data_IF_879140822520
#
_entry.id   IF_879140822520
#
_cell.length_a   1.000
_cell.length_b   1.000
_cell.length_c   1.000
_cell.angle_alpha   90.00
_cell.angle_beta   90.00
_cell.angle_gamma   90.00
#
_symmetry.space_group_name_H-M   'P 1'
#
loop_
_entity.id
_entity.type
_entity.pdbx_description
1 polymer ?
#
# COMPACT_ATOMS: atom_id res chain seq x y z
N UNK A 1 2.98 5.20 -39.94
CA UNK A 1 3.90 5.89 -39.10
C UNK A 1 3.18 4.80 -37.83
N UNK A 2 3.15 3.87 -37.44
CA UNK A 2 2.40 3.15 -35.99
C UNK A 2 2.44 4.17 -35.03
N UNK A 3 1.72 4.06 -34.43
CA UNK A 3 1.08 4.89 -32.91
C UNK A 3 1.43 3.50 -32.05
N UNK A 4 2.53 3.33 -31.19
CA UNK A 4 2.95 2.45 -30.16
C UNK A 4 1.28 3.61 -29.28
N UNK A 5 0.38 2.20 -28.92
CA UNK A 5 -0.43 2.34 -28.50
C UNK A 5 0.30 2.01 -26.74
N UNK A 6 0.69 3.60 -25.98
CA UNK A 6 1.25 2.95 -24.55
C UNK A 6 0.74 1.90 -24.29
N UNK A 7 0.48 0.94 -23.89
CA UNK A 7 0.05 0.01 -22.95
C UNK A 7 -0.21 0.67 -21.52
N UNK A 8 -1.51 0.51 -21.09
CA UNK A 8 -2.21 1.08 -19.97
C UNK A 8 -0.80 0.30 -18.90
N UNK A 9 -0.45 1.18 -17.87
CA UNK A 9 0.09 0.97 -16.97
C UNK A 9 -0.55 -0.14 -15.94
N UNK A 10 -1.98 -0.27 -15.62
CA UNK A 10 -2.54 -1.27 -15.56
C UNK A 10 -2.96 -2.25 -15.91
N UNK A 11 -2.69 -2.22 -17.11
CA UNK A 11 -2.89 -3.44 -18.12
C UNK A 11 -1.52 -4.55 -17.69
N UNK A 12 -0.28 -3.57 -17.84
CA UNK A 12 0.96 -4.73 -17.40
C UNK A 12 0.77 -4.95 -15.93
N UNK A 13 0.40 -4.32 -15.14
CA UNK A 13 0.70 -4.59 -13.52
C UNK A 13 -0.01 -5.89 -13.83
N UNK A 14 -1.37 -5.63 -14.17
CA UNK A 14 -2.61 -7.04 -14.08
C UNK A 14 -1.52 -7.99 -14.90
N UNK A 15 -0.90 -8.18 -15.68
CA UNK A 15 -0.77 -8.98 -16.44
C UNK A 15 0.62 -10.01 -15.69
N UNK A 16 1.66 -9.00 -14.84
CA UNK A 16 2.28 -9.32 -13.72
C UNK A 16 1.73 -9.71 -13.03
N UNK A 17 0.85 -9.80 -11.83
CA UNK A 17 0.08 -10.13 -10.84
C UNK A 17 -0.43 -11.56 -11.16
N UNK A 18 -1.35 -11.65 -12.40
CA UNK A 18 -2.20 -12.69 -12.91
C UNK A 18 -0.77 -14.10 -13.24
N UNK A 19 0.26 -13.68 -14.11
CA UNK A 19 1.35 -14.76 -14.47
C UNK A 19 1.95 -15.15 -12.91
N UNK A 20 2.36 -14.22 -11.84
CA UNK A 20 2.48 -14.61 -10.46
C UNK A 20 1.96 -15.30 -9.81
N UNK A 21 0.48 -15.39 -9.70
CA UNK A 21 -0.69 -15.80 -9.52
C UNK A 21 -0.74 -17.39 -10.00
N UNK A 22 -0.66 -17.61 -11.19
CA UNK A 22 -0.71 -19.13 -11.70
C UNK A 22 0.64 -19.76 -10.79
N UNK A 23 2.35 -18.89 -10.91
CA UNK A 23 2.83 -19.89 -10.35
C UNK A 23 2.39 -20.09 -8.65
N UNK A 24 2.19 -19.20 -7.83
CA UNK A 24 1.83 -19.62 -6.74
C UNK A 24 0.57 -20.37 -6.53
N UNK A 25 -0.23 -20.94 -7.42
CA UNK A 25 -1.31 -21.58 -7.22
C UNK A 25 -0.70 -22.79 -7.81
N UNK A 26 0.24 -23.56 -8.93
CA UNK A 26 0.94 -24.54 -9.38
C UNK A 26 1.49 -24.83 -8.44
N UNK A 27 2.43 -24.04 -7.25
CA UNK A 27 2.74 -24.56 -6.27
C UNK A 27 2.43 -24.95 -5.19
N UNK A 28 0.92 -24.29 -4.80
CA UNK A 28 0.35 -24.48 -3.70
C UNK A 28 -0.26 -25.54 -3.98
N UNK A 29 -0.36 -26.49 -5.05
CA UNK A 29 -1.33 -27.53 -5.58
C UNK A 29 -0.21 -29.24 -4.43
N UNK A 30 1.22 -28.73 -4.53
CA UNK A 30 2.30 -29.90 -4.43
C UNK A 30 2.59 -28.79 -2.82
N UNK A 31 2.80 -27.79 -2.52
CA UNK A 31 3.00 -27.34 -1.09
C UNK A 31 2.10 -26.65 -0.48
N UNK A 32 1.60 -27.19 0.91
CA UNK A 32 0.54 -26.34 1.44
C UNK A 32 0.92 -25.47 2.41
N UNK A 33 2.80 -25.42 2.62
CA UNK A 33 3.04 -24.29 3.27
C UNK A 33 2.57 -23.18 3.65
N UNK A 34 2.44 -22.81 5.19
CA UNK A 34 1.61 -21.06 5.60
C UNK A 34 2.09 -20.33 4.96
N UNK A 35 3.74 -20.33 4.33
CA UNK A 35 4.36 -19.11 3.70
C UNK A 35 4.01 -19.03 2.02
N UNK A 36 3.21 -20.12 1.05
CA UNK A 36 2.93 -19.97 0.26
C UNK A 36 0.90 -19.22 0.18
N UNK A 37 0.54 -19.76 1.12
CA UNK A 37 -0.49 -19.47 1.30
C UNK A 37 -0.51 -17.56 1.78
N UNK A 38 0.25 -17.22 2.63
CA UNK A 38 0.67 -16.02 2.91
C UNK A 38 0.74 -15.00 1.56
N UNK A 39 1.71 -15.46 1.13
CA UNK A 39 2.39 -14.89 -0.27
C UNK A 39 1.07 -14.79 -1.04
N UNK A 40 0.21 -15.84 -1.40
CA UNK A 40 -0.91 -15.50 -2.29
C UNK A 40 -1.76 -14.58 -1.91
N UNK A 41 -2.29 -14.55 -0.68
CA UNK A 41 -3.11 -13.42 -0.14
C UNK A 41 -2.62 -12.21 -0.26
N UNK A 42 -1.20 -12.01 0.19
CA UNK A 42 -0.37 -10.78 -0.01
C UNK A 42 -0.37 -10.01 -1.73
N UNK A 43 -0.35 -11.12 -2.48
CA UNK A 43 -0.34 -10.91 -3.60
C UNK A 43 -1.64 -9.99 -4.26
N UNK A 44 -2.65 -11.05 -3.78
CA UNK A 44 -4.34 -10.34 -4.23
C UNK A 44 -4.51 -8.91 -3.65
N UNK A 45 -4.36 -8.89 -2.44
CA UNK A 45 -4.33 -7.41 -1.64
C UNK A 45 -3.71 -6.20 -2.75
N UNK A 46 -1.74 -6.83 -3.26
CA UNK A 46 -1.51 -5.88 -4.08
C UNK A 46 -1.85 -5.67 -4.83
N UNK A 47 -2.39 -6.55 -5.97
CA UNK A 47 -2.98 -6.64 -6.78
C UNK A 47 -4.10 -5.69 -7.07
N UNK A 48 -4.98 -5.97 -5.89
CA UNK A 48 -5.87 -4.69 -6.25
C UNK A 48 -5.80 -3.20 -6.00
N UNK A 49 -5.10 -3.32 -5.02
CA UNK A 49 -4.53 -1.42 -4.45
C UNK A 49 -3.87 -1.27 -5.96
N UNK A 50 -2.69 -1.43 -6.65
CA UNK A 50 -1.94 -1.23 -7.47
C UNK A 50 -2.84 -1.10 -9.01
N UNK A 51 -3.95 -1.49 -8.98
CA UNK A 51 -4.77 -1.56 -10.12
C UNK A 51 -5.58 -0.39 -9.74
N UNK A 52 -6.40 -0.26 -8.84
CA UNK A 52 -7.26 0.59 -8.37
C UNK A 52 -6.32 1.92 -7.91
N UNK A 53 -4.97 1.96 -8.01
CA UNK A 53 -4.32 3.56 -8.06
C UNK A 53 -4.21 3.75 -9.65
N UNK A 54 -3.59 2.73 -10.21
CA UNK A 54 -3.66 2.62 -11.74
C UNK A 54 -4.59 2.88 -12.21
N UNK A 55 -5.95 2.78 -12.11
CA UNK A 55 -7.11 2.98 -12.71
C UNK A 55 -7.62 5.17 -12.52
N UNK A 56 -6.96 5.26 -11.00
CA UNK A 56 -7.40 6.58 -10.62
C UNK A 56 -6.12 8.02 -11.22
N UNK A 57 -4.64 7.34 -11.57
CA UNK A 57 -3.61 7.83 -12.43
C UNK A 57 -4.46 8.07 -14.04
N UNK A 58 -5.21 7.44 -14.78
CA UNK A 58 -5.92 7.50 -15.64
C UNK A 58 -7.09 8.51 -16.06
N UNK A 59 -7.34 8.46 -15.02
CA UNK A 59 -8.64 9.43 -14.44
C UNK A 59 -8.26 10.59 -14.06
N UNK A 60 -6.83 10.77 -13.88
CA UNK A 60 -6.21 11.96 -13.68
C UNK A 60 -6.48 12.39 -12.35
N UNK A 61 -6.51 11.70 -11.69
CA UNK A 61 -6.88 11.74 -10.04
C UNK A 61 -5.57 11.12 -9.14
N UNK A 62 -5.16 12.43 -8.54
CA UNK A 62 -3.52 12.28 -8.20
C UNK A 62 -3.93 11.94 -6.10
N UNK A 63 -4.59 13.06 -5.50
CA UNK A 63 -4.66 12.95 -4.26
C UNK A 63 -5.02 11.66 -3.84
N UNK A 64 -6.09 10.82 -4.17
CA UNK A 64 -7.05 9.46 -4.22
C UNK A 64 -5.93 8.49 -4.60
N UNK A 65 -5.16 8.93 -5.65
CA UNK A 65 -3.89 7.57 -6.06
C UNK A 65 -2.87 7.90 -4.98
N UNK A 66 -2.52 8.60 -4.40
CA UNK A 66 -1.77 8.89 -3.12
C UNK A 66 -2.33 8.74 -2.39
N UNK A 67 -3.13 8.62 -1.95
CA UNK A 67 -3.79 7.93 -0.38
C UNK A 67 -3.95 6.74 -0.95
N UNK A 68 -4.11 5.95 -1.41
CA UNK A 68 -4.09 4.29 -2.28
C UNK A 68 -2.47 4.00 -2.19
N UNK A 69 -1.63 5.01 -2.87
CA UNK A 69 -0.26 4.49 -3.00
C UNK A 69 0.43 4.77 -1.31
N UNK A 70 -0.09 5.31 -0.46
CA UNK A 70 0.55 5.17 1.14
C UNK A 70 -0.22 3.85 1.46
N UNK A 71 -1.47 2.98 1.43
CA UNK A 71 -1.81 1.77 1.59
C UNK A 71 -0.84 0.67 1.11
N UNK A 72 -0.64 0.71 -0.19
CA UNK A 72 0.30 -0.13 -0.65
C UNK A 72 1.04 0.06 -0.07
N UNK A 73 1.96 0.62 0.46
CA UNK A 73 3.73 1.16 0.36
C UNK A 73 3.78 0.63 2.04
N UNK A 74 2.62 1.10 2.67
CA UNK A 74 2.26 0.23 4.35
C UNK A 74 2.27 -1.34 4.35
N UNK A 75 1.62 -1.48 3.74
CA UNK A 75 1.27 -3.15 3.45
C UNK A 75 2.56 -3.47 3.10
N UNK A 76 3.15 -3.24 2.52
CA UNK A 76 4.42 -3.84 1.68
C UNK A 76 5.40 -3.88 2.90
N UNK A 77 5.77 -2.65 3.28
CA UNK A 77 6.29 -2.93 4.52
C UNK A 77 5.97 -3.57 5.60
N UNK A 78 5.08 -3.85 5.78
CA UNK A 78 5.01 -5.02 6.85
C UNK A 78 4.62 -6.14 6.27
N UNK A 79 4.86 -6.56 4.77
CA UNK A 79 4.89 -8.02 4.62
C UNK A 79 6.40 -8.65 4.70
N UNK A 80 6.97 -7.57 3.97
CA UNK A 80 8.20 -7.35 3.85
C UNK A 80 9.18 -7.73 5.38
N UNK A 81 8.57 -7.03 6.42
CA UNK A 81 8.75 -7.19 7.61
C UNK A 81 8.34 -8.89 8.03
N UNK A 82 7.29 -9.13 8.04
CA UNK A 82 6.87 -10.47 7.81
C UNK A 82 7.85 -11.52 7.83
N UNK A 83 8.32 -11.48 5.86
CA UNK A 83 8.81 -12.26 5.64
C UNK A 83 10.55 -12.16 6.01
N UNK A 84 11.23 -11.58 6.23
CA UNK A 84 12.44 -11.39 6.63
C UNK A 84 13.15 -12.36 7.77
N UNK A 85 12.87 -13.43 6.98
CA UNK A 85 13.35 -14.69 7.82
C UNK A 85 12.56 -15.55 7.12
N UNK A 86 13.63 -17.14 6.99
CA UNK A 86 13.06 -18.49 6.29
C UNK A 86 12.38 -19.02 7.24
N UNK A 87 12.56 -18.88 8.21
CA UNK A 87 11.79 -19.44 9.74
C UNK A 87 10.40 -19.56 9.30
N UNK A 88 8.96 -20.38 9.26
CA UNK A 88 8.00 -20.32 9.47
C UNK A 88 7.14 -19.75 10.62
N UNK A 89 7.81 -20.58 11.98
CA UNK A 89 7.24 -19.98 13.69
C UNK A 89 7.81 -18.74 13.30
N UNK A 90 8.71 -17.67 12.88
CA UNK A 90 9.15 -16.53 13.01
C UNK A 90 8.18 -15.63 12.26
N UNK A 91 7.86 -16.38 11.16
CA UNK A 91 6.79 -15.53 10.41
C UNK A 91 5.18 -15.56 10.55
N UNK A 92 4.45 -16.22 11.52
CA UNK A 92 3.62 -16.60 12.59
C UNK A 92 3.59 -15.60 13.49
N UNK A 93 4.67 -15.78 14.22
CA UNK A 93 4.83 -14.86 15.67
C UNK A 93 4.93 -13.36 15.06
N UNK A 94 5.59 -12.94 14.03
CA UNK A 94 5.45 -11.75 13.32
C UNK A 94 3.87 -11.07 13.03
N UNK A 95 3.31 -12.14 11.95
CA UNK A 95 1.96 -12.09 11.96
C UNK A 95 1.31 -11.64 13.17
N UNK A 96 0.86 -12.47 14.27
CA UNK A 96 0.30 -12.11 15.29
C UNK A 96 0.63 -11.11 16.04
N UNK A 97 2.22 -10.53 16.02
CA UNK A 97 1.92 -9.39 16.37
C UNK A 97 1.28 -8.11 15.45
N UNK A 98 1.42 -8.15 14.22
CA UNK A 98 0.94 -7.28 13.41
C UNK A 98 -0.47 -7.49 13.71
N UNK A 99 -1.13 -8.54 14.19
CA UNK A 99 -2.85 -8.39 14.45
C UNK A 99 -2.89 -7.80 15.68
N UNK A 100 -2.13 -8.17 16.57
CA UNK A 100 -2.38 -7.14 17.83
C UNK A 100 -2.42 -6.25 17.74
N UNK A 101 -1.02 -5.43 17.48
CA UNK A 101 -1.09 -4.18 17.36
C UNK A 101 -2.29 -3.63 16.36
N UNK A 102 -2.99 -4.14 15.18
CA UNK A 102 -3.88 -3.72 14.16
C UNK A 102 -5.52 -3.81 14.98
N UNK A 103 -5.08 -5.04 15.74
CA UNK A 103 -6.55 -4.94 16.75
C UNK A 103 -6.20 -4.28 18.11
N UNK A 104 -5.62 -3.52 18.38
CA UNK A 104 -5.41 -2.23 19.59
C UNK A 104 -5.72 -0.89 18.98
N UNK A 105 -4.67 -0.89 17.41
CA UNK A 105 -5.32 0.52 17.72
C UNK A 105 -6.98 0.80 16.50
N UNK A 106 -7.50 0.01 16.22
CA UNK A 106 -9.22 -0.58 15.76
C UNK A 106 -9.82 -0.22 17.08
N UNK A 107 -9.64 -0.88 18.25
CA UNK A 107 -9.92 -0.31 19.80
C UNK A 107 -10.24 0.69 20.18
N UNK A 108 -8.64 0.91 19.91
CA UNK A 108 -8.70 2.68 20.29
C UNK A 108 -9.45 3.83 19.77
N UNK A 109 -9.49 3.55 18.04
CA UNK A 109 -10.74 4.05 17.16
C UNK A 109 -11.99 4.38 17.71
N UNK A 110 -12.20 2.53 18.18
CA UNK A 110 -13.69 2.58 18.62
C UNK A 110 -14.26 2.75 19.74
N UNK A 111 -12.62 3.37 20.82
CA UNK A 111 -12.95 3.86 22.17
C UNK A 111 -13.34 5.58 22.14
N UNK A 112 -12.91 5.92 21.03
CA UNK A 112 -12.93 7.34 21.08
C UNK A 112 -13.91 7.71 20.39
N UNK A 113 -14.95 6.59 19.42
CA UNK A 113 -16.04 7.25 18.69
C UNK A 113 -17.57 7.12 19.75
N UNK A 114 -16.71 5.47 20.77
CA UNK A 114 -18.09 5.65 21.66
C UNK A 114 -17.75 6.52 22.89
N UNK A 115 -17.04 7.48 23.16
CA UNK A 115 -16.28 7.99 24.07
C UNK A 115 -17.11 9.65 24.06
N UNK A 116 -17.67 9.64 22.28
CA UNK A 116 -18.27 11.19 21.87
C UNK A 116 -19.53 11.38 22.62
N UNK A 117 -19.85 13.18 22.68
CA UNK A 117 -20.71 13.45 23.76
C UNK A 117 -22.15 12.88 23.50
N UNK A 118 -23.65 12.56 24.12
CA UNK A 118 -24.30 12.40 23.96
C UNK A 118 -24.61 13.15 22.74
N UNK A 119 -25.69 12.44 21.67
CA UNK A 119 -25.71 13.11 21.06
C UNK A 119 -25.41 13.44 19.33
N UNK A 120 -24.38 13.12 19.25
CA UNK A 120 -23.05 13.12 18.29
C UNK A 120 -23.81 12.20 17.70
N UNK A 121 -23.77 10.41 17.82
CA UNK A 121 -24.15 9.55 17.08
C UNK A 121 -25.52 8.80 17.02
N UNK A 122 -26.12 8.57 16.63
CA UNK A 122 -27.34 7.71 16.65
C UNK A 122 -27.26 5.97 17.66
N UNK A 123 -28.46 6.00 18.36
CA UNK A 123 -28.31 5.02 18.84
C UNK A 123 -27.93 3.72 18.73
N UNK A 124 -28.52 3.47 17.20
CA UNK A 124 -28.43 2.27 16.09
C UNK A 124 -26.57 2.19 16.11
N UNK A 125 -26.09 3.44 15.88
CA UNK A 125 -24.71 3.34 15.33
C UNK A 125 -23.99 3.34 16.57
N UNK A 126 -23.93 3.45 17.61
CA UNK A 126 -23.76 3.18 19.27
C UNK A 126 -23.16 1.70 18.87
N UNK A 127 -24.56 0.47 19.32
CA UNK A 127 -25.18 -0.49 19.03
C UNK A 127 -23.94 -1.30 18.19
N UNK A 128 -23.73 -0.54 16.65
CA UNK A 128 -23.12 -1.44 15.95
C UNK A 128 -21.34 -1.04 15.87
N UNK A 129 -21.24 -0.09 16.74
CA UNK A 129 -19.94 -0.06 17.04
C UNK A 129 -19.58 -0.76 17.99
N UNK A 130 -20.27 -0.83 19.36
CA UNK A 130 -20.22 -1.82 20.45
C UNK A 130 -19.85 -3.30 19.63
N UNK A 131 -21.03 -3.62 18.54
CA UNK A 131 -21.27 -4.76 17.85
C UNK A 131 -19.46 -5.13 17.69
N UNK A 132 -19.05 -3.88 16.88
CA UNK A 132 -17.57 -4.54 16.08
C UNK A 132 -16.41 -4.43 17.06
N UNK A 133 -16.53 -3.19 18.02
CA UNK A 133 -15.60 -3.63 19.19
C UNK A 133 -15.02 -4.96 19.77
N UNK A 134 -16.82 -5.48 20.32
CA UNK A 134 -16.52 -6.75 20.92
C UNK A 134 -16.00 -8.09 20.09
N UNK A 135 -16.37 -7.84 18.53
CA UNK A 135 -15.61 -8.66 17.64
C UNK A 135 -14.00 -8.64 17.72
N UNK A 136 -13.80 -6.90 17.68
CA UNK A 136 -12.19 -7.28 17.65
C UNK A 136 -11.62 -7.28 18.92
N UNK A 137 -12.58 -7.27 20.03
CA UNK A 137 -11.89 -8.04 21.51
C UNK A 137 -11.64 -9.43 21.64
N UNK A 138 -12.79 -9.87 21.28
CA UNK A 138 -12.69 -11.44 21.19
C UNK A 138 -11.95 -12.15 20.18
N UNK A 139 -11.26 -11.33 19.07
CA UNK A 139 -10.37 -12.13 17.89
C UNK A 139 -9.02 -11.58 18.06
N UNK A 140 -8.46 -10.24 19.42
CA UNK A 140 -7.64 -9.78 19.81
C UNK A 140 -6.35 -10.82 20.47
N UNK A 141 -5.21 -11.04 19.51
CA UNK A 141 -4.47 -11.70 19.85
C UNK A 141 -3.19 -11.31 20.75
N UNK A 142 -3.51 -11.10 22.09
CA UNK A 142 -3.12 -10.64 23.40
C UNK A 142 -2.07 -11.60 23.74
N UNK A 143 -1.85 -13.00 22.88
CA UNK A 143 -1.14 -13.55 23.65
C UNK A 143 0.58 -13.56 22.62
N UNK A 144 0.32 -12.53 22.05
CA UNK A 144 1.64 -12.48 21.03
C UNK A 144 2.67 -11.73 22.21
N UNK A 145 3.88 -11.75 22.85
CA UNK A 145 4.64 -11.38 23.44
C UNK A 145 4.75 -10.15 23.62
N UNK A 146 4.67 -9.25 21.73
CA UNK A 146 5.28 -8.01 21.69
C UNK A 146 4.40 -7.23 20.72
N UNK A 147 4.14 -6.33 20.36
CA UNK A 147 3.84 -5.71 19.29
C UNK A 147 4.15 -5.30 17.94
N UNK A 148 3.90 -5.32 17.35
CA UNK A 148 4.66 -4.84 16.03
C UNK A 148 5.44 -3.79 15.91
N UNK A 149 6.72 -3.65 15.60
CA UNK A 149 7.28 -2.11 15.84
C UNK A 149 6.78 -1.20 14.67
N UNK A 150 6.82 -0.26 15.02
CA UNK A 150 6.09 1.09 14.21
C UNK A 150 6.84 0.91 12.78
N UNK A 151 5.95 1.59 11.89
CA UNK A 151 6.03 1.54 10.39
C UNK A 151 6.86 3.11 9.88
N UNK A 152 6.71 3.85 10.80
CA UNK A 152 8.05 4.52 11.22
C UNK A 152 9.13 4.60 11.49
N UNK A 153 10.12 5.65 10.95
CA UNK A 153 11.73 6.02 11.93
C UNK A 153 12.53 4.83 11.56
N UNK A 154 13.87 5.57 12.08
CA UNK A 154 15.06 4.80 12.47
C UNK A 154 14.98 3.68 13.59
N UNK A 155 13.92 3.50 14.34
CA UNK A 155 13.83 2.61 15.05
C UNK A 155 12.69 1.23 14.85
N UNK A 156 12.12 1.67 13.81
CA UNK A 156 10.70 1.11 13.11
C UNK A 156 11.12 -0.45 12.38
N UNK A 157 9.99 -0.28 11.63
CA UNK A 157 9.80 -1.65 10.47
C UNK A 157 10.79 -1.18 9.27
N UNK A 158 11.53 0.26 8.95
CA UNK A 158 12.25 0.54 8.14
C UNK A 158 13.65 -0.06 8.29
N UNK A 159 14.17 0.02 9.44
CA UNK A 159 15.55 -0.41 9.71
C UNK A 159 15.62 -1.92 9.56
N UNK A 160 14.64 -2.68 10.00
CA UNK A 160 14.61 -3.87 9.80
C UNK A 160 14.22 -4.38 8.21
N UNK A 161 13.70 -3.42 7.15
CA UNK A 161 13.55 -3.95 6.21
C UNK A 161 15.23 -3.10 5.09
N UNK A 162 15.56 -1.76 5.48
CA UNK A 162 16.25 -1.36 4.73
C UNK A 162 16.99 -1.82 3.80
N UNK A 163 17.74 -3.16 4.25
CA UNK A 163 18.62 -3.33 3.07
C UNK A 163 17.78 -3.76 1.46
N UNK A 164 16.59 -3.64 1.71
CA UNK A 164 15.63 -4.23 0.03
C UNK A 164 15.18 -3.03 -0.07
N UNK A 165 14.49 -2.29 0.88
CA UNK A 165 13.52 -0.85 1.08
C UNK A 165 14.85 0.68 0.72
N UNK A 166 16.35 0.34 1.18
CA UNK A 166 16.88 1.65 1.10
C UNK A 166 16.19 2.89 2.04
N UNK A 167 17.11 3.91 2.27
CA UNK A 167 16.18 5.05 3.11
C UNK A 167 15.48 5.80 2.51
N UNK A 168 15.31 6.07 1.25
CA UNK A 168 14.50 7.00 0.66
C UNK A 168 13.15 6.71 0.45
N UNK A 169 12.99 4.97 0.53
CA UNK A 169 11.34 5.00 0.08
C UNK A 169 10.67 5.10 1.42
N UNK A 170 11.44 4.87 2.79
CA UNK A 170 11.07 5.34 3.74
C UNK A 170 10.45 6.96 3.99
N UNK A 171 11.17 7.45 3.39
CA UNK A 171 10.63 9.49 3.29
C UNK A 171 9.79 9.72 2.35
N UNK A 172 9.54 9.05 1.20
CA UNK A 172 8.20 9.58 0.20
C UNK A 172 7.12 9.00 1.23
N UNK A 173 7.21 7.94 1.31
CA UNK A 173 6.30 7.31 2.13
C UNK A 173 5.49 8.26 2.97
N UNK A 174 5.96 9.16 3.89
CA UNK A 174 5.75 9.83 5.00
C UNK A 174 5.70 11.55 5.11
N UNK A 175 6.44 11.47 4.38
CA UNK A 175 6.38 12.97 3.12
C UNK A 175 5.26 13.42 2.54
N UNK A 176 4.84 12.40 1.44
CA UNK A 176 4.54 12.77 0.34
C UNK A 176 2.87 12.24 0.44
N UNK A 177 2.62 10.64 0.57
CA UNK A 177 1.53 9.71 0.96
C UNK A 177 0.71 10.52 1.90
N UNK A 178 1.77 11.20 2.63
CA UNK A 178 1.03 10.97 4.54
C UNK A 178 -0.33 12.08 4.04
N UNK A 179 -0.07 13.38 4.04
CA UNK A 179 -0.74 14.42 3.72
C UNK A 179 -1.93 13.70 2.85
N UNK A 180 -1.95 13.09 1.54
CA UNK A 180 -3.06 12.29 0.87
C UNK A 180 -3.80 11.94 1.81
N UNK A 181 -3.62 11.35 3.03
CA UNK A 181 -4.37 10.38 4.05
C UNK A 181 -5.08 11.65 5.35
N UNK A 182 -4.41 12.37 5.39
CA UNK A 182 -4.17 13.26 6.28
C UNK A 182 -4.65 14.99 5.85
N UNK A 183 -5.82 15.32 4.95
CA UNK A 183 -5.79 16.14 4.66
C UNK A 183 -5.42 17.25 5.40
N UNK A 184 -4.57 18.36 5.66
CA UNK A 184 -4.31 19.57 6.15
C UNK A 184 -4.48 20.76 5.42
N UNK A 185 -4.29 22.24 6.23
CA UNK A 185 -4.18 23.44 5.78
C UNK A 185 -3.45 23.71 4.25
N UNK A 186 -2.34 22.75 4.77
CA UNK A 186 -0.94 22.93 3.74
C UNK A 186 -1.53 22.73 2.11
N UNK A 187 -2.41 21.35 2.53
CA UNK A 187 -2.82 20.76 0.95
C UNK A 187 -4.12 21.43 0.51
N UNK A 188 -5.06 22.47 1.52
CA UNK A 188 -5.92 22.86 1.18
C UNK A 188 -5.88 24.10 0.76
N UNK A 189 -4.33 24.73 0.95
CA UNK A 189 -3.79 25.94 0.49
C UNK A 189 -3.54 25.99 -0.87
N UNK A 190 -2.81 24.63 -1.56
CA UNK A 190 -1.66 24.28 -2.43
C UNK A 190 -2.85 24.29 -3.77
N UNK A 191 -4.58 23.72 -3.05
CA UNK A 191 -5.30 23.96 -3.79
C UNK A 191 -5.85 25.59 -4.55
N UNK A 192 -5.76 26.20 -4.40
CA UNK A 192 -5.75 27.83 -4.02
C UNK A 192 -5.06 28.04 -5.10
N UNK A 193 -5.63 28.66 -6.64
CA UNK A 193 -4.75 29.33 -7.60
C UNK A 193 -4.90 30.75 -7.75
N UNK A 194 -5.71 31.42 -7.08
CA UNK A 194 -6.24 32.68 -6.99
C UNK A 194 -7.35 33.25 -6.28
N UNK A 195 -6.83 34.33 -5.42
CA UNK A 195 -8.21 34.89 -4.71
C UNK A 195 -7.77 36.66 -4.93
N UNK A 196 -8.59 36.82 -5.36
CA UNK A 196 -9.02 38.44 -5.25
C UNK A 196 -9.94 39.27 -4.25
N UNK A 197 -10.27 38.56 -3.53
CA UNK A 197 -11.30 38.86 -2.27
C UNK A 197 -12.75 38.56 -2.42
N UNK A 198 -12.86 38.79 -3.65
CA UNK A 198 -14.44 38.19 -4.27
C UNK A 198 -14.63 37.20 -4.85
N UNK A 199 -13.31 36.82 -5.66
CA UNK A 199 -13.57 35.35 -6.29
C UNK A 199 -12.67 34.24 -5.63
N UNK A 200 -13.06 33.30 -5.77
CA UNK A 200 -12.09 32.03 -5.54
C UNK A 200 -11.82 31.00 -6.52
N UNK A 201 -10.70 30.86 -7.17
CA UNK A 201 -10.24 29.91 -8.28
C UNK A 201 -9.36 28.58 -7.19
N UNK A 202 -9.76 27.69 -7.95
CA UNK A 202 -9.29 26.41 -7.00
C UNK A 202 -9.23 25.07 -7.97
N UNK A 203 -8.08 24.72 -8.21
CA UNK A 203 -7.32 23.39 -8.73
C UNK A 203 -8.10 22.20 -8.27
N UNK A 204 -8.80 21.88 -8.97
CA UNK A 204 -9.26 20.01 -9.28
C UNK A 204 -8.84 19.11 -8.52
N UNK A 205 -6.97 19.23 -8.20
CA UNK A 205 -6.30 18.22 -7.89
C UNK A 205 -4.97 19.16 -7.07
N UNK A 206 -4.23 18.12 -6.50
CA UNK A 206 -2.90 18.93 -6.42
C UNK A 206 -1.58 18.80 -7.29
N UNK A 207 -1.12 19.64 -7.71
CA UNK A 207 -0.18 19.34 -8.20
C UNK A 207 1.28 18.75 -8.58
N UNK A 208 1.14 17.40 -8.79
CA UNK A 208 1.56 16.34 -8.58
C UNK A 208 2.25 16.08 -9.57
N UNK A 209 2.83 15.74 -10.34
CA UNK A 209 3.61 14.33 -11.23
C UNK A 209 3.15 13.92 -11.60
N UNK A 210 2.48 13.11 -12.27
CA UNK A 210 1.69 12.42 -12.83
C UNK A 210 2.61 11.10 -13.20
N UNK A 211 3.51 11.25 -13.92
CA UNK A 211 4.47 10.32 -14.66
C UNK A 211 4.93 10.29 -13.32
N UNK A 212 5.82 10.84 -12.24
CA UNK A 212 6.60 10.26 -11.41
C UNK A 212 5.57 9.45 -10.34
N UNK A 213 4.27 10.17 -10.17
CA UNK A 213 3.61 8.64 -9.20
C UNK A 213 3.09 7.28 -10.12
N UNK A 214 2.92 7.36 -11.55
CA UNK A 214 2.81 6.03 -12.52
C UNK A 214 4.30 5.43 -12.16
N UNK A 215 5.13 6.38 -12.48
CA UNK A 215 6.54 5.17 -12.18
C UNK A 215 7.25 4.58 -10.70
N UNK A 216 6.62 5.45 -9.81
CA UNK A 216 6.22 4.56 -7.95
C UNK A 216 5.58 3.50 -8.17
N UNK A 217 3.98 3.67 -8.76
CA UNK A 217 3.53 2.68 -8.47
C UNK A 217 3.66 1.15 -9.49
N UNK A 218 4.37 1.36 -10.54
CA UNK A 218 5.71 0.81 -10.91
C UNK A 218 6.11 0.02 -10.50
N UNK A 219 6.99 0.68 -9.34
CA UNK A 219 8.13 0.64 -8.76
C UNK A 219 7.53 -0.62 -7.73
N UNK A 220 6.38 -0.12 -6.73
CA UNK A 220 5.82 -1.10 -5.88
C UNK A 220 5.35 -2.08 -6.69
N UNK A 221 4.62 -2.17 -7.39
CA UNK A 221 4.31 -3.91 -8.19
C UNK A 221 5.67 -4.19 -8.36
N UNK A 222 6.46 -3.75 -8.81
CA UNK A 222 7.55 -4.55 -9.47
C UNK A 222 8.72 -4.98 -8.06
N UNK A 223 8.72 -4.43 -7.07
CA UNK A 223 9.15 -4.60 -5.67
C UNK A 223 8.76 -5.83 -5.50
N UNK A 224 7.37 -5.87 -5.27
CA UNK A 224 6.60 -6.68 -4.57
C UNK A 224 6.92 -7.78 -5.19
N UNK A 225 6.60 -7.55 -6.51
CA UNK A 225 6.92 -9.44 -7.30
C UNK A 225 8.53 -9.82 -7.32
N UNK A 226 9.47 -9.09 -7.41
CA UNK A 226 10.80 -9.46 -7.27
C UNK A 226 10.68 -9.90 -5.95
N UNK A 227 10.48 -9.42 -4.73
CA UNK A 227 10.73 -10.44 -3.40
C UNK A 227 9.86 -11.74 -3.34
N UNK A 228 8.38 -11.72 -4.19
CA UNK A 228 7.95 -13.05 -3.95
C UNK A 228 8.63 -14.27 -4.73
N UNK A 229 9.18 -13.77 -6.13
CA UNK A 229 9.93 -14.65 -6.70
C UNK A 229 10.77 -14.93 -6.31
N UNK A 230 12.11 -13.96 -6.09
CA UNK A 230 13.08 -14.35 -5.04
C UNK A 230 13.26 -15.17 -4.01
N UNK A 231 11.96 -15.09 -3.38
CA UNK A 231 11.89 -16.47 -2.12
C UNK A 231 11.37 -17.45 -2.71
N UNK A 232 10.50 -17.84 -3.75
CA UNK A 232 10.36 -18.96 -4.31
C UNK A 232 10.98 -19.40 -5.47
N UNK A 233 12.06 -18.96 -5.89
CA UNK A 233 13.04 -19.21 -6.49
C UNK A 233 12.45 -19.24 -8.06
N UNK A 234 11.79 -18.44 -8.44
CA UNK A 234 11.25 -18.18 -9.80
C UNK A 234 12.09 -17.55 -10.68
N UNK A 235 11.70 -17.18 -11.71
CA UNK A 235 12.45 -16.74 -12.75
C UNK A 235 11.82 -14.98 -12.57
N UNK A 236 12.17 -13.84 -12.94
CA UNK A 236 12.20 -12.27 -12.72
C UNK A 236 11.96 -11.49 -13.69
N UNK A 237 12.50 -12.43 -14.91
CA UNK A 237 13.49 -11.83 -15.90
C UNK A 237 12.53 -11.11 -16.99
N UNK A 238 11.23 -11.76 -17.48
CA UNK A 238 10.18 -10.74 -18.19
C UNK A 238 9.56 -9.49 -17.38
N UNK A 239 9.39 -10.23 -16.00
CA UNK A 239 8.48 -8.44 -15.47
C UNK A 239 9.88 -7.46 -15.38
N UNK A 240 10.93 -8.35 -15.16
CA UNK A 240 12.43 -6.70 -15.05
C UNK A 240 12.38 -5.95 -16.26
N UNK A 241 12.81 -7.18 -17.50
CA UNK A 241 12.40 -6.41 -19.22
C UNK A 241 11.45 -5.45 -18.99
N UNK A 242 10.13 -5.77 -18.66
CA UNK A 242 9.05 -5.39 -19.00
C UNK A 242 9.26 -3.91 -18.11
N UNK A 243 9.50 -4.39 -16.78
CA UNK A 243 9.88 -2.82 -16.04
C UNK A 243 10.78 -1.83 -16.52
N UNK A 244 12.01 -2.66 -16.68
CA UNK A 244 13.08 -1.19 -18.04
C UNK A 244 12.70 -0.60 -18.39
N UNK A 245 11.71 -1.44 -19.90
CA UNK A 245 11.33 -0.56 -20.87
C UNK A 245 10.13 0.13 -20.44
N UNK A 246 9.24 0.53 -19.64
CA UNK A 246 8.55 1.30 -19.12
C UNK A 246 9.27 2.42 -18.59
N UNK A 247 10.13 1.67 -17.52
CA UNK A 247 10.48 3.25 -17.09
C UNK A 247 11.11 4.30 -18.35
N UNK A 248 12.06 3.77 -19.29
CA UNK A 248 12.69 3.95 -19.77
C UNK A 248 11.21 4.44 -21.31
N UNK A 249 10.04 4.00 -21.21
CA UNK A 249 9.39 4.95 -21.88
C UNK A 249 8.68 6.72 -21.10
N UNK A 250 8.40 6.05 -20.21
CA UNK A 250 8.02 7.07 -18.91
C UNK A 250 9.12 8.08 -18.94
N UNK A 251 10.04 8.00 -19.05
CA UNK A 251 11.26 8.65 -19.01
C UNK A 251 11.35 9.82 -20.18
N UNK A 252 11.53 9.13 -21.36
CA UNK A 252 11.77 9.48 -22.23
C UNK A 252 10.40 10.71 -23.20
N UNK A 253 9.27 10.71 -22.37
CA UNK A 253 8.04 12.20 -22.21
C UNK A 253 8.93 13.20 -21.80
N UNK A 254 9.61 13.50 -20.93
CA UNK A 254 10.17 14.48 -21.01
C UNK A 254 11.11 15.54 -21.42
N UNK A 255 11.46 15.30 -23.25
CA UNK A 255 12.27 15.66 -24.09
C UNK A 255 11.04 16.47 -24.97
N UNK A 256 9.66 16.35 -25.20
CA UNK A 256 8.84 17.36 -26.20
C UNK A 256 7.90 18.10 -25.15
#
# INVERSE_FOLDING_TARGET
>A
MGKMTHENIGDVIGKWFESTQVLITDASSNDKSFKLRFDAIAEQIMKKYCLATALLFDEGFKLPAMALMRIVSEFFVKYLWCINTDKEDEICNRLQRWDKTSGKKKLKLYDGLLGLEAGVLKKEDLEKLAELKEKVEKNLNDNAEKEMPPVTGRSGLFESTSKVFGTNVGLLLYSQYCSAVHIDTSILSDLILESDGLNLSVNEDINENMKELKKRCLNFAYMFLLVVHKKNNWSIEQVKQEYESLIDDLSRIESQ
#
